data_IF_371418429960
#
_entry.id   IF_371418429960
#
_cell.length_a   1.000
_cell.length_b   1.000
_cell.length_c   1.000
_cell.angle_alpha   90.00
_cell.angle_beta   90.00
_cell.angle_gamma   90.00
#
_symmetry.space_group_name_H-M   'P 1'
#
loop_
_entity.id
_entity.type
_entity.pdbx_description
1 polymer ?
#
# COMPACT_ATOMS: atom_id res chain seq x y z
N UNK A 1 -3.92 -31.33 -1.34
CA UNK A 1 -5.70 -30.76 -0.78
C UNK A 1 -4.87 -29.03 -0.60
N UNK A 2 -5.11 -27.95 -1.51
CA UNK A 2 -4.68 -26.66 -1.38
C UNK A 2 -5.46 -25.88 -0.20
N UNK A 3 -6.63 -26.46 0.67
CA UNK A 3 -6.66 -25.63 2.11
C UNK A 3 -7.31 -26.72 3.09
N UNK A 4 -6.99 -26.79 4.26
CA UNK A 4 -7.63 -27.68 5.49
C UNK A 4 -8.31 -26.69 6.21
N UNK A 5 -9.44 -27.66 6.51
CA UNK A 5 -10.54 -26.51 7.30
C UNK A 5 -10.72 -27.45 8.26
N UNK A 6 -11.21 -27.34 9.79
CA UNK A 6 -11.56 -27.76 10.93
C UNK A 6 -12.58 -29.47 10.69
N UNK A 7 -13.39 -29.27 9.53
CA UNK A 7 -14.39 -30.18 9.33
C UNK A 7 -13.46 -31.42 8.39
N UNK A 8 -12.71 -30.74 7.66
CA UNK A 8 -10.99 -31.72 7.01
C UNK A 8 -10.45 -32.37 7.74
N UNK A 9 -10.15 -31.98 8.74
CA UNK A 9 -9.26 -32.05 9.39
C UNK A 9 -10.21 -33.32 10.93
N UNK A 10 -10.86 -33.04 11.17
CA UNK A 10 -11.93 -34.06 11.98
C UNK A 10 -12.38 -35.22 11.25
N UNK A 11 -12.79 -35.46 10.12
CA UNK A 11 -12.64 -36.43 8.96
C UNK A 11 -11.66 -37.44 9.12
N UNK A 12 -10.17 -36.71 8.75
CA UNK A 12 -9.07 -37.34 8.38
C UNK A 12 -8.31 -37.96 10.15
N UNK A 13 -9.01 -36.63 11.18
CA UNK A 13 -8.08 -37.87 12.29
C UNK A 13 -9.04 -38.84 13.05
N UNK A 14 -10.38 -38.68 12.61
CA UNK A 14 -11.46 -39.96 12.37
C UNK A 14 -11.13 -41.33 11.62
N UNK A 15 -10.82 -41.36 10.62
CA UNK A 15 -10.38 -41.95 9.29
C UNK A 15 -8.94 -42.91 9.88
N UNK A 16 -7.76 -41.87 10.60
CA UNK A 16 -6.47 -42.11 11.13
C UNK A 16 -6.93 -43.00 12.64
N UNK A 17 -7.62 -42.03 13.54
CA UNK A 17 -7.64 -42.94 14.92
C UNK A 17 -9.27 -43.71 15.07
N UNK A 18 -10.10 -44.22 14.44
CA UNK A 18 -11.34 -44.55 14.43
C UNK A 18 -12.02 -43.91 15.56
N UNK A 19 -11.40 -42.40 15.94
CA UNK A 19 -12.34 -41.44 16.77
C UNK A 19 -13.71 -40.91 16.24
N UNK A 20 -14.51 -40.38 16.94
CA UNK A 20 -15.70 -39.77 16.78
C UNK A 20 -15.32 -38.11 17.29
N UNK A 21 -14.79 -37.59 16.51
CA UNK A 21 -14.19 -36.00 17.17
C UNK A 21 -15.02 -35.23 16.31
N UNK A 22 -15.49 -33.75 16.69
CA UNK A 22 -16.08 -33.08 16.12
C UNK A 22 -15.48 -31.68 15.91
N UNK A 23 -15.09 -30.96 14.64
CA UNK A 23 -14.99 -30.28 13.81
C UNK A 23 -14.74 -28.72 15.09
N UNK A 24 -15.53 -28.55 16.11
CA UNK A 24 -15.27 -28.17 17.39
C UNK A 24 -14.19 -27.85 18.07
N UNK A 25 -13.95 -29.66 18.33
CA UNK A 25 -12.95 -30.20 19.32
C UNK A 25 -11.19 -29.79 18.60
N UNK A 26 -11.50 -30.05 17.09
CA UNK A 26 -10.46 -29.59 16.57
C UNK A 26 -9.86 -28.48 16.60
N UNK A 27 -10.93 -27.41 16.61
CA UNK A 27 -10.67 -25.87 16.32
C UNK A 27 -10.41 -26.05 17.61
N UNK A 28 -10.77 -26.19 19.00
CA UNK A 28 -10.46 -25.86 20.61
C UNK A 28 -8.63 -26.02 20.40
N UNK A 29 -8.11 -27.60 19.97
CA UNK A 29 -7.27 -28.61 20.16
C UNK A 29 -5.99 -27.49 19.58
N UNK A 30 -6.12 -27.07 18.62
CA UNK A 30 -5.27 -26.72 17.02
C UNK A 30 -4.56 -25.43 17.81
N UNK A 31 -4.85 -24.38 18.68
CA UNK A 31 -4.30 -23.61 19.67
C UNK A 31 -3.32 -23.92 20.42
N UNK A 32 -3.89 -24.72 21.08
CA UNK A 32 -2.98 -25.28 22.35
C UNK A 32 -1.83 -26.50 21.37
N UNK A 33 -1.67 -27.05 20.24
CA UNK A 33 -0.85 -27.50 19.96
C UNK A 33 0.01 -26.56 18.79
N UNK A 34 -0.32 -25.21 19.06
CA UNK A 34 0.32 -24.21 18.48
C UNK A 34 -0.09 -23.83 17.20
N UNK A 35 -0.91 -24.21 16.80
CA UNK A 35 -1.65 -24.30 15.17
C UNK A 35 -2.28 -23.23 15.53
N UNK A 36 -2.06 -22.04 14.22
CA UNK A 36 -2.79 -21.03 13.90
C UNK A 36 -3.82 -20.49 12.93
N UNK A 37 -5.04 -20.53 13.09
CA UNK A 37 -5.71 -20.16 11.48
C UNK A 37 -5.34 -19.37 10.96
N UNK A 38 -4.63 -18.82 10.06
CA UNK A 38 -4.05 -18.07 9.47
C UNK A 38 -3.96 -17.75 7.40
N UNK A 39 -4.14 -16.22 6.96
CA UNK A 39 -4.07 -16.68 5.42
C UNK A 39 -2.79 -16.91 4.77
N UNK A 40 -3.01 -17.98 4.06
CA UNK A 40 -1.01 -18.27 2.96
C UNK A 40 -1.29 -16.71 2.39
N UNK A 41 0.17 -16.07 2.53
CA UNK A 41 0.58 -15.45 1.86
C UNK A 41 1.41 -15.82 0.36
N UNK A 42 0.77 -15.24 -0.52
CA UNK A 42 1.27 -15.51 -2.24
C UNK A 42 2.58 -14.89 -2.27
N UNK A 43 3.57 -16.24 -2.25
CA UNK A 43 4.92 -15.51 -3.03
C UNK A 43 4.94 -16.16 -4.10
N UNK A 44 6.31 -15.15 -4.49
CA UNK A 44 6.67 -15.70 -6.50
C UNK A 44 7.94 -16.72 -5.50
N UNK A 45 8.00 -17.56 -6.90
CA UNK A 45 9.27 -18.77 -6.82
C UNK A 45 10.81 -17.56 -7.45
N UNK A 46 9.99 -16.37 -7.87
CA UNK A 46 11.42 -15.49 -8.39
C UNK A 46 12.03 -14.94 -7.98
N UNK A 47 13.44 -15.06 -7.37
CA UNK A 47 13.83 -14.11 -6.70
C UNK A 47 14.81 -13.19 -8.10
N UNK A 48 14.98 -11.82 -7.45
CA UNK A 48 15.70 -10.88 -8.24
C UNK A 48 16.94 -10.76 -8.30
N UNK A 49 17.81 -11.59 -8.86
CA UNK A 49 19.39 -11.64 -9.28
C UNK A 49 20.04 -10.31 -8.47
N UNK A 50 19.43 -9.47 -9.04
CA UNK A 50 20.18 -7.99 -8.70
C UNK A 50 19.49 -7.18 -7.23
N UNK A 51 18.57 -7.88 -6.46
CA UNK A 51 18.28 -7.75 -4.94
C UNK A 51 19.01 -7.08 -3.91
N UNK A 52 19.98 -7.83 -4.08
CA UNK A 52 21.32 -7.28 -2.68
C UNK A 52 21.63 -5.89 -3.40
N UNK A 53 21.76 -5.90 -4.57
CA UNK A 53 23.09 -4.60 -4.92
C UNK A 53 21.59 -3.51 -4.90
N UNK A 54 20.39 -3.58 -5.35
CA UNK A 54 19.43 -2.33 -5.64
C UNK A 54 18.65 -2.29 -4.39
N UNK A 55 18.93 -2.82 -2.89
CA UNK A 55 18.75 -3.01 -1.57
C UNK A 55 20.05 -1.92 -0.90
N UNK A 56 21.19 -2.73 -1.23
CA UNK A 56 22.18 -1.89 -0.86
C UNK A 56 22.47 -0.29 -1.77
N UNK A 57 21.96 0.01 -2.80
CA UNK A 57 21.65 1.39 -3.30
C UNK A 57 20.59 2.03 -2.24
N UNK A 58 19.26 1.75 -2.18
CA UNK A 58 18.46 2.13 -1.22
C UNK A 58 19.32 2.32 -0.13
N UNK A 59 19.81 1.19 0.74
CA UNK A 59 20.52 1.69 2.41
C UNK A 59 21.16 2.75 2.36
N UNK A 60 21.76 2.75 0.92
CA UNK A 60 23.12 3.98 0.91
C UNK A 60 22.38 5.37 0.45
N UNK A 61 20.97 5.53 -0.03
CA UNK A 61 20.17 6.50 -0.10
C UNK A 61 19.65 6.95 1.04
N UNK A 62 19.07 6.46 2.12
CA UNK A 62 18.63 6.55 3.38
C UNK A 62 19.51 7.24 4.10
N UNK A 63 20.26 6.48 4.37
CA UNK A 63 21.86 6.90 5.19
C UNK A 63 22.27 8.10 4.78
N UNK A 64 22.33 9.08 3.36
CA UNK A 64 22.50 10.00 3.05
C UNK A 64 21.42 11.17 3.06
N UNK A 65 20.08 10.16 3.77
CA UNK A 65 19.10 11.13 3.57
C UNK A 65 19.00 12.61 4.23
N UNK A 66 19.10 14.14 3.65
CA UNK A 66 19.34 15.23 4.27
C UNK A 66 18.38 16.41 3.77
N UNK A 67 18.25 17.42 4.20
CA UNK A 67 17.78 18.41 3.56
C UNK A 67 18.08 18.63 2.15
N UNK A 68 19.32 18.87 2.21
CA UNK A 68 19.86 19.15 0.39
C UNK A 68 19.61 17.76 -0.26
N UNK A 69 19.47 16.58 0.08
CA UNK A 69 19.77 15.41 -0.56
C UNK A 69 17.97 14.46 0.06
N UNK A 70 17.27 15.03 -0.23
CA UNK A 70 16.20 14.76 0.22
C UNK A 70 15.36 13.25 -0.20
N UNK A 71 14.84 12.25 0.24
CA UNK A 71 14.93 10.91 0.07
C UNK A 71 13.67 10.07 0.01
N UNK A 72 12.90 9.67 -1.14
CA UNK A 72 11.24 9.43 -1.08
C UNK A 72 10.82 8.39 -1.73
N UNK A 73 9.74 7.53 -0.83
CA UNK A 73 9.30 6.50 -1.28
C UNK A 73 7.94 7.01 -1.92
N UNK A 74 8.26 6.84 -3.15
CA UNK A 74 6.96 6.94 -4.32
C UNK A 74 6.15 6.18 -4.58
N UNK A 75 4.77 6.11 -4.68
CA UNK A 75 4.08 5.29 -5.72
C UNK A 75 2.48 5.83 -5.66
N UNK A 76 1.71 5.24 -6.61
CA UNK A 76 0.58 5.69 -7.17
C UNK A 76 -0.54 4.64 -6.93
N UNK A 77 -1.55 5.17 -5.89
CA UNK A 77 -2.81 4.71 -5.70
C UNK A 77 -4.26 5.20 -6.59
N UNK A 78 -4.97 3.78 -6.12
CA UNK A 78 -6.40 3.93 -6.99
C UNK A 78 -7.19 4.20 -5.88
N UNK A 79 -8.03 5.57 -6.18
CA UNK A 79 -9.61 5.83 -5.69
C UNK A 79 -10.73 5.54 -6.06
N UNK A 80 -11.17 4.32 -6.21
CA UNK A 80 -12.22 3.78 -6.16
C UNK A 80 -13.13 4.53 -5.63
N UNK A 81 -14.75 5.16 -6.03
CA UNK A 81 -16.13 5.72 -5.77
C UNK A 81 -17.05 4.18 -5.49
N UNK A 82 -16.66 2.85 -6.24
CA UNK A 82 -17.30 1.52 -5.19
C UNK A 82 -16.16 1.29 -4.05
N UNK A 83 -16.96 1.18 -3.38
CA UNK A 83 -15.86 1.01 -1.37
C UNK A 83 -15.13 -0.05 -1.63
N UNK A 84 -13.99 -0.76 -1.03
CA UNK A 84 -13.53 -1.80 -0.60
C UNK A 84 -14.35 -2.15 0.34
N UNK A 85 -14.92 -3.70 -0.20
CA UNK A 85 -16.06 -4.17 0.84
C UNK A 85 -14.68 -5.04 1.90
N UNK A 86 -14.66 -4.62 3.39
CA UNK A 86 -13.74 -5.23 4.33
C UNK A 86 -14.74 -6.04 5.74
N UNK A 87 -13.75 -6.09 6.36
CA UNK A 87 -14.46 -6.43 8.17
C UNK A 87 -14.16 -4.97 9.18
N UNK A 88 -15.35 -5.14 9.67
CA UNK A 88 -15.97 -4.00 10.44
C UNK A 88 -16.54 -4.66 11.73
N UNK A 89 -16.62 -4.11 12.94
CA UNK A 89 -17.27 -4.94 14.18
C UNK A 89 -18.47 -4.43 14.23
N UNK A 90 -19.63 -5.38 14.15
CA UNK A 90 -21.16 -5.39 14.24
C UNK A 90 -21.98 -6.24 15.16
N UNK A 91 -22.79 -5.53 15.67
CA UNK A 91 -23.99 -6.84 16.81
C UNK A 91 -23.94 -8.20 16.08
N UNK A 92 -24.03 -8.83 16.95
CA UNK A 92 -24.19 -10.08 16.24
C UNK A 92 -25.75 -10.41 15.39
N UNK A 93 -25.65 -11.42 14.52
CA UNK A 93 -26.87 -11.85 14.05
C UNK A 93 -27.06 -10.34 12.97
N UNK A 94 -26.68 -9.02 12.70
CA UNK A 94 -26.53 -8.16 12.02
C UNK A 94 -25.44 -7.54 10.97
N UNK A 95 -25.38 -7.69 9.41
CA UNK A 95 -24.38 -7.61 8.45
C UNK A 95 -24.77 -6.27 7.99
N UNK A 96 -23.98 -5.37 8.02
CA UNK A 96 -24.08 -4.20 7.64
C UNK A 96 -23.94 -3.62 6.11
N UNK A 97 -25.14 -3.25 5.15
CA UNK A 97 -24.88 -3.53 3.83
C UNK A 97 -23.86 -1.94 3.67
N UNK A 98 -23.62 -1.99 2.75
CA UNK A 98 -22.64 -0.58 2.32
C UNK A 98 -23.57 -0.48 0.85
N UNK A 99 -23.76 0.82 0.36
CA UNK A 99 -24.50 0.84 -0.78
C UNK A 99 -23.49 1.54 -2.30
N UNK A 100 -23.42 -0.01 -2.67
CA UNK A 100 -22.76 0.85 -3.90
C UNK A 100 -23.22 1.79 -5.08
N UNK A 101 -22.51 2.93 -5.73
CA UNK A 101 -23.21 3.67 -6.78
C UNK A 101 -23.19 3.27 -8.20
N UNK A 102 -23.15 1.79 -8.11
CA UNK A 102 -23.58 0.88 -9.47
C UNK A 102 -21.93 0.96 -10.40
N UNK A 103 -22.32 2.50 -11.05
CA UNK A 103 -21.21 2.43 -12.04
C UNK A 103 -19.93 3.32 -11.60
N UNK A 104 -18.82 2.36 -11.10
CA UNK A 104 -17.43 2.97 -10.59
C UNK A 104 -17.00 3.62 -11.12
N UNK A 105 -16.69 5.03 -10.63
CA UNK A 105 -15.64 6.12 -10.75
C UNK A 105 -14.22 5.65 -10.43
N UNK A 106 -13.33 6.31 -10.80
CA UNK A 106 -12.06 6.17 -10.74
C UNK A 106 -11.04 7.10 -10.71
N UNK A 107 -10.18 7.58 -9.84
CA UNK A 107 -9.32 8.43 -9.31
C UNK A 107 -8.11 8.25 -9.08
N UNK A 108 -7.07 8.87 -9.17
CA UNK A 108 -5.93 8.17 -8.79
C UNK A 108 -4.80 9.61 -8.50
N UNK A 109 -4.44 9.09 -7.60
CA UNK A 109 -3.08 9.56 -6.74
C UNK A 109 -1.36 9.34 -6.93
N UNK A 110 -0.66 9.96 -7.12
CA UNK A 110 0.97 9.77 -6.87
C UNK A 110 1.07 10.41 -5.55
N UNK A 111 2.05 9.47 -4.77
CA UNK A 111 2.27 10.44 -3.35
C UNK A 111 4.22 9.90 -3.48
N UNK A 112 4.82 10.33 -2.58
CA UNK A 112 6.17 10.62 -1.75
C UNK A 112 5.96 11.70 -0.33
N UNK A 113 6.49 9.83 0.47
CA UNK A 113 6.74 9.77 1.56
C UNK A 113 8.21 10.22 1.48
N UNK A 114 8.44 11.09 2.69
CA UNK A 114 9.86 11.59 2.62
C UNK A 114 10.57 10.51 4.04
N UNK A 115 11.19 10.16 3.51
CA UNK A 115 11.98 8.60 4.54
C UNK A 115 12.55 9.14 5.92
N UNK A 116 12.88 10.65 6.17
CA UNK A 116 13.38 11.02 6.93
C UNK A 116 12.31 11.58 8.03
N UNK A 117 11.42 12.75 7.53
CA UNK A 117 10.22 13.20 7.87
C UNK A 117 9.07 12.40 8.36
N UNK A 118 8.60 11.95 7.30
CA UNK A 118 7.62 11.51 7.37
C UNK A 118 6.56 12.28 6.75
N UNK A 119 6.75 13.45 6.42
CA UNK A 119 5.96 14.63 5.65
C UNK A 119 6.01 13.89 3.77
N UNK A 120 4.18 14.31 3.58
CA UNK A 120 3.63 13.36 2.64
C UNK A 120 3.71 14.77 1.21
N UNK A 121 3.69 14.34 0.25
CA UNK A 121 3.69 15.12 -1.03
C UNK A 121 2.79 14.57 -1.78
N UNK A 122 1.53 14.92 -2.42
CA UNK A 122 0.85 13.92 -3.28
C UNK A 122 0.38 15.21 -4.53
N UNK A 123 -0.01 14.33 -5.67
CA UNK A 123 -0.79 14.95 -6.45
C UNK A 123 -2.01 14.23 -7.19
N UNK A 124 -3.03 14.56 -7.61
CA UNK A 124 -4.04 13.66 -8.44
C UNK A 124 -4.00 13.90 -9.77
N UNK A 125 -5.05 12.83 -10.68
CA UNK A 125 -5.04 12.58 -11.53
C UNK A 125 -6.33 11.83 -12.01
N UNK A 126 -6.65 11.74 -13.81
CA UNK A 126 -7.66 10.83 -14.71
C UNK A 126 -7.20 9.52 -14.20
N UNK A 127 -5.36 9.37 -14.32
CA UNK A 127 -5.32 8.34 -14.87
C UNK A 127 -4.04 7.90 -14.01
N UNK A 128 -3.70 6.76 -13.64
CA UNK A 128 -2.31 5.92 -13.57
C UNK A 128 -1.26 6.29 -14.27
N UNK A 129 -0.57 7.49 -15.00
CA UNK A 129 0.31 7.76 -16.41
C UNK A 129 1.24 8.59 -16.06
N UNK A 130 2.31 8.69 -16.63
CA UNK A 130 3.52 9.37 -16.59
C UNK A 130 3.18 10.57 -16.85
N UNK A 131 2.27 11.13 -17.20
CA UNK A 131 1.89 12.56 -16.62
C UNK A 131 1.77 12.49 -15.26
N UNK A 132 0.96 11.58 -14.55
CA UNK A 132 0.74 12.06 -12.87
C UNK A 132 2.26 12.24 -12.18
N UNK A 133 2.27 10.89 -12.39
CA UNK A 133 4.03 11.04 -12.44
C UNK A 133 4.91 12.11 -12.59
N UNK A 134 4.84 12.95 -13.54
CA UNK A 134 5.57 14.13 -13.54
C UNK A 134 4.81 15.39 -13.60
N UNK A 135 4.06 15.08 -12.84
CA UNK A 135 3.41 16.14 -12.00
C UNK A 135 3.62 15.80 -11.04
N UNK A 136 3.54 15.12 -10.12
CA UNK A 136 4.28 14.63 -8.95
C UNK A 136 5.91 15.26 -8.57
N UNK A 137 6.47 14.99 -9.63
CA UNK A 137 7.71 15.35 -9.66
C UNK A 137 8.25 17.05 -10.15
N UNK A 138 7.10 17.51 -10.79
CA UNK A 138 7.22 19.00 -10.51
C UNK A 138 6.46 19.48 -9.53
N UNK A 139 5.99 19.14 -8.76
CA UNK A 139 5.32 19.67 -6.98
C UNK A 139 6.46 19.48 -6.17
N UNK A 140 7.32 18.03 -6.15
CA UNK A 140 7.90 18.16 -5.42
C UNK A 140 9.42 19.54 -5.82
N UNK A 141 9.68 19.34 -7.17
CA UNK A 141 10.94 19.77 -7.24
C UNK A 141 10.55 21.58 -6.91
N UNK A 142 9.03 21.92 -7.04
CA UNK A 142 8.70 23.46 -6.64
C UNK A 142 8.72 23.69 -5.05
N UNK A 143 8.50 22.12 -4.27
CA UNK A 143 8.17 22.20 -2.97
C UNK A 143 9.54 22.33 -2.24
N UNK A 144 10.83 21.63 -2.92
CA UNK A 144 12.37 21.44 -2.35
C UNK A 144 12.96 21.85 -3.28
N UNK A 145 12.95 23.43 -3.50
CA UNK A 145 13.46 24.49 -4.66
C UNK A 145 15.27 24.31 -4.02
N UNK A 146 15.68 24.23 -2.75
CA UNK A 146 16.86 24.41 -2.15
C UNK A 146 17.77 23.01 -1.95
N UNK A 147 17.11 21.62 -2.40
CA UNK A 147 17.51 20.90 -2.47
C UNK A 147 18.56 20.80 -3.85
N UNK A 148 19.63 19.93 -3.50
CA UNK A 148 20.56 19.80 -4.30
C UNK A 148 20.39 18.52 -5.33
N UNK A 149 19.57 17.41 -4.94
CA UNK A 149 19.04 16.34 -5.26
C UNK A 149 17.88 15.74 -4.83
N UNK A 150 17.16 15.06 -5.43
CA UNK A 150 16.06 14.76 -4.87
C UNK A 150 15.94 12.94 -5.32
N UNK A 151 15.84 12.11 -4.58
CA UNK A 151 15.98 10.49 -5.01
C UNK A 151 14.55 10.43 -4.64
N UNK A 152 14.24 9.53 -5.29
CA UNK A 152 12.65 8.46 -4.99
C UNK A 152 13.07 6.82 -5.26
N UNK A 153 12.09 5.97 -4.75
CA UNK A 153 12.49 5.06 -4.59
C UNK A 153 11.47 4.91 -4.85
N UNK A 154 11.06 3.80 -5.98
CA UNK A 154 10.08 3.74 -6.98
C UNK A 154 9.77 2.26 -7.06
N UNK A 155 8.49 1.63 -7.36
CA UNK A 155 8.17 0.48 -8.13
C UNK A 155 8.76 0.21 -9.34
N UNK A 156 8.79 -1.18 -10.02
CA UNK A 156 9.17 -1.04 -11.62
C UNK A 156 7.81 -0.77 -12.72
N UNK A 157 7.20 -0.24 -12.25
CA UNK A 157 5.68 0.44 -13.23
C UNK A 157 6.15 1.14 -14.38
N UNK A 158 5.61 0.84 -15.19
CA UNK A 158 6.22 0.88 -16.90
C UNK A 158 6.06 2.61 -17.13
N UNK A 159 5.33 3.14 -16.52
CA UNK A 159 4.97 4.29 -16.59
C UNK A 159 6.40 4.97 -16.01
N UNK A 160 7.43 5.19 -15.23
CA UNK A 160 8.36 5.36 -14.65
C UNK A 160 9.70 5.27 -15.54
N UNK A 161 9.46 4.43 -16.91
CA UNK A 161 10.74 3.61 -17.77
C UNK A 161 10.18 4.14 -18.91
N UNK A 162 8.67 5.23 -19.03
CA UNK A 162 8.40 5.62 -20.29
C UNK A 162 9.04 6.43 -21.09
N UNK A 163 8.95 6.63 -22.71
CA UNK A 163 10.19 7.73 -22.79
C UNK A 163 9.72 9.41 -22.41
N UNK A 164 8.65 9.12 -22.14
CA UNK A 164 8.03 10.58 -21.27
C UNK A 164 8.63 11.05 -19.97
N UNK A 165 8.78 9.87 -19.31
CA UNK A 165 9.64 10.33 -17.90
C UNK A 165 10.76 10.65 -18.12
N UNK A 166 11.47 9.69 -18.59
CA UNK A 166 13.28 9.42 -19.17
C UNK A 166 13.48 10.45 -19.81
N UNK A 167 12.43 11.29 -20.63
CA UNK A 167 12.83 12.80 -21.20
C UNK A 167 12.99 13.46 -20.34
N UNK A 168 11.63 13.26 -19.16
CA UNK A 168 11.70 14.61 -18.00
C UNK A 168 13.21 14.45 -17.15
N UNK A 169 13.15 13.24 -16.97
CA UNK A 169 14.26 12.94 -16.32
C UNK A 169 15.76 13.86 -16.70
N UNK A 170 15.63 13.08 -17.95
CA UNK A 170 17.24 13.71 -18.90
C UNK A 170 17.05 15.13 -18.55
N UNK A 171 15.95 16.38 -18.54
CA UNK A 171 16.23 17.46 -18.82
C UNK A 171 16.13 17.75 -17.08
N UNK A 172 16.17 17.11 -16.13
CA UNK A 172 15.88 17.60 -14.97
C UNK A 172 16.89 16.50 -13.64
N UNK A 173 18.24 17.06 -14.03
CA UNK A 173 19.35 15.78 -13.17
C UNK A 173 19.56 16.52 -12.02
N UNK A 174 18.39 16.87 -11.39
CA UNK A 174 18.20 17.25 -9.96
C UNK A 174 17.80 15.36 -9.75
N UNK A 175 16.91 15.02 -10.37
CA UNK A 175 16.05 13.97 -9.99
C UNK A 175 17.03 12.68 -9.90
N UNK A 176 17.29 11.52 -8.85
CA UNK A 176 17.37 10.61 -9.21
C UNK A 176 16.20 9.31 -8.98
N UNK A 177 16.55 8.46 -9.82
CA UNK A 177 15.62 7.42 -9.49
C UNK A 177 16.00 5.85 -9.57
N UNK A 178 15.51 5.68 -8.14
CA UNK A 178 16.24 4.05 -7.69
C UNK A 178 15.14 3.17 -7.39
N UNK A 179 15.53 2.22 -8.35
CA UNK A 179 13.68 0.75 -8.73
C UNK A 179 14.10 0.06 -7.31
N UNK A 180 13.13 -0.03 -6.81
CA UNK A 180 13.15 -1.47 -5.85
C UNK A 180 13.64 -2.90 -6.42
N UNK A 181 13.90 -3.94 -5.53
CA UNK A 181 13.64 -5.28 -5.86
C UNK A 181 12.69 -5.51 -6.58
N UNK A 182 12.53 -6.48 -7.71
CA UNK A 182 11.49 -6.72 -8.58
C UNK A 182 10.77 -7.52 -7.78
N UNK A 183 9.17 -7.74 -6.91
CA UNK A 183 8.36 -8.49 -6.31
C UNK A 183 8.87 -8.44 -4.82
N UNK A 184 9.07 -7.19 -4.48
CA UNK A 184 9.82 -7.09 -3.09
C UNK A 184 8.69 -5.85 -2.51
N UNK A 185 7.39 -5.76 -2.44
CA UNK A 185 6.59 -4.96 -1.81
C UNK A 185 7.04 -4.31 -0.60
N UNK A 186 7.37 -5.03 0.57
CA UNK A 186 7.04 -4.93 1.23
C UNK A 186 8.08 -3.96 1.69
N UNK A 187 9.17 -3.19 0.61
CA UNK A 187 10.26 -2.24 0.77
C UNK A 187 9.32 -0.75 0.49
N UNK A 188 8.33 -0.77 0.05
CA UNK A 188 8.09 0.57 -0.06
C UNK A 188 6.98 1.04 0.85
N UNK A 189 7.81 1.86 1.57
CA UNK A 189 7.14 1.88 3.12
C UNK A 189 5.76 3.32 2.82
N UNK A 190 5.42 3.49 1.81
CA UNK A 190 4.26 4.61 1.20
C UNK A 190 2.97 3.93 1.09
N UNK A 191 3.51 2.20 1.07
CA UNK A 191 2.38 1.39 0.50
C UNK A 191 1.72 1.56 2.14
N UNK A 192 1.74 1.74 3.32
CA UNK A 192 1.80 2.04 4.58
C UNK A 192 0.96 2.81 4.82
N UNK A 193 0.61 4.19 4.21
CA UNK A 193 0.31 5.25 4.49
C UNK A 193 -0.89 4.92 3.13
N UNK A 194 -0.97 4.31 2.06
CA UNK A 194 -1.88 3.74 1.13
C UNK A 194 -2.95 2.71 1.85
N UNK A 195 -2.45 1.76 2.65
CA UNK A 195 -3.21 1.30 3.92
C UNK A 195 -4.47 2.09 4.61
N UNK A 196 -3.47 3.01 5.09
CA UNK A 196 -3.91 3.85 6.42
C UNK A 196 -5.35 4.56 5.56
N UNK A 197 -4.99 5.08 4.81
CA UNK A 197 -6.15 5.58 3.61
C UNK A 197 -7.24 4.78 3.27
N UNK A 198 -6.92 3.78 2.86
CA UNK A 198 -8.14 2.64 2.31
C UNK A 198 -8.44 2.36 3.69
N UNK A 199 -7.94 1.66 4.80
CA UNK A 199 -8.77 1.40 6.05
C UNK A 199 -9.31 2.64 6.71
N UNK A 200 -9.43 4.30 6.55
CA UNK A 200 -10.17 5.01 6.99
C UNK A 200 -10.63 5.55 6.56
N UNK A 201 -11.08 5.69 5.10
CA UNK A 201 -11.64 6.35 3.92
C UNK A 201 -11.99 5.60 3.09
N UNK A 202 -11.62 5.08 2.55
CA UNK A 202 -12.06 4.07 1.26
C UNK A 202 -12.66 2.61 1.49
N UNK A 203 -12.85 2.11 2.80
CA UNK A 203 -13.19 0.87 3.08
C UNK A 203 -14.49 0.96 3.40
N UNK A 204 -15.19 0.12 2.84
CA UNK A 204 -17.03 0.41 3.30
C UNK A 204 -17.79 1.47 3.73
N UNK A 205 -17.22 2.83 2.54
CA UNK A 205 -17.89 4.12 2.40
C UNK A 205 -18.99 3.99 2.07
N UNK A 206 -19.28 5.40 2.35
CA UNK A 206 -20.94 5.71 1.75
C UNK A 206 -21.28 6.48 0.97
N UNK A 207 -19.91 7.42 0.55
CA UNK A 207 -20.12 9.14 -0.21
C UNK A 207 -20.66 8.14 -1.28
N UNK A 208 -21.72 9.10 -1.81
CA UNK A 208 -22.43 8.74 -3.21
C UNK A 208 -21.77 9.62 -4.32
N UNK A 209 -21.07 10.27 -4.52
CA UNK A 209 -19.89 11.10 -5.58
C UNK A 209 -18.62 10.65 -5.34
N UNK A 210 -17.35 10.73 -6.44
CA UNK A 210 -16.15 10.84 -6.75
C UNK A 210 -15.94 12.13 -5.44
N UNK A 211 -16.66 13.29 -5.82
CA UNK A 211 -16.14 14.44 -5.10
C UNK A 211 -16.08 14.65 -3.44
N UNK A 212 -16.86 14.00 -3.20
CA UNK A 212 -17.56 13.96 -1.95
C UNK A 212 -16.07 12.49 -1.58
N UNK A 213 -16.05 11.90 -1.49
CA UNK A 213 -14.65 10.94 -1.42
C UNK A 213 -13.35 11.80 -1.45
N UNK A 214 -13.34 12.30 -2.44
CA UNK A 214 -12.12 13.22 -2.40
C UNK A 214 -11.58 14.18 -1.48
N UNK A 215 -12.91 15.03 -1.74
CA UNK A 215 -12.92 15.86 -0.04
C UNK A 215 -12.13 15.10 1.46
N UNK A 216 -12.56 13.62 1.58
CA UNK A 216 -12.49 13.05 2.36
C UNK A 216 -10.74 12.68 2.40
N UNK A 217 -10.71 11.95 1.33
CA UNK A 217 -8.93 11.70 0.80
C UNK A 217 -7.93 12.73 1.30
N UNK A 218 -8.66 14.45 0.63
CA UNK A 218 -7.49 15.72 0.77
C UNK A 218 -7.38 15.58 2.31
N UNK A 219 -8.42 15.73 3.10
CA UNK A 219 -8.21 15.79 4.84
C UNK A 219 -7.74 14.65 5.13
N UNK A 220 -7.45 13.65 4.84
CA UNK A 220 -7.29 12.65 5.51
C UNK A 220 -5.51 13.07 4.77
N UNK A 221 -4.79 13.39 3.60
CA UNK A 221 -4.15 13.47 2.92
C UNK A 221 -2.83 14.72 4.05
N UNK A 222 -3.77 15.63 4.62
CA UNK A 222 -3.72 16.84 5.28
C UNK A 222 -2.97 16.39 6.36
N UNK A 223 -3.86 15.72 6.94
CA UNK A 223 -3.78 15.18 8.69
C UNK A 223 -2.80 13.97 8.55
N UNK A 224 -3.10 13.16 7.95
CA UNK A 224 -1.45 12.00 7.71
C UNK A 224 0.07 12.74 7.77
N UNK A 225 0.36 14.18 7.36
CA UNK A 225 1.63 14.32 7.20
C UNK A 225 2.26 15.22 8.23
N UNK A 226 3.05 15.01 9.48
CA UNK A 226 3.88 14.18 8.83
C UNK A 226 3.45 12.49 9.19
N UNK A 227 3.57 11.43 8.13
CA UNK A 227 3.40 10.20 8.49
C UNK A 227 3.93 9.16 9.81
N UNK A 228 3.21 9.21 10.48
CA UNK A 228 4.25 8.13 11.68
C UNK A 228 4.40 6.75 11.53
N UNK A 229 4.32 6.45 10.20
CA UNK A 229 4.56 4.81 10.10
C UNK A 229 3.43 4.17 10.50
N UNK A 230 3.64 2.65 10.65
CA UNK A 230 2.52 1.77 10.98
C UNK A 230 2.14 1.90 12.98
N UNK A 231 2.29 3.02 13.70
CA UNK A 231 1.84 3.09 14.77
C UNK A 231 0.44 3.54 14.27
N UNK A 232 -0.63 3.18 14.84
CA UNK A 232 -2.13 3.28 14.71
C UNK A 232 -2.21 4.92 14.85
N UNK A 233 -2.87 5.54 13.98
CA UNK A 233 -2.95 6.87 13.67
C UNK A 233 -4.07 7.10 14.59
N UNK A 234 -3.67 7.72 16.14
CA UNK A 234 -4.65 8.66 17.07
C UNK A 234 -5.38 9.84 16.24
N UNK A 235 -4.89 10.25 15.09
CA UNK A 235 -5.74 11.40 14.57
C UNK A 235 -7.14 10.58 14.10
N UNK A 236 -7.84 11.84 15.04
CA UNK A 236 -9.35 11.80 14.79
C UNK A 236 -9.40 12.15 12.85
N UNK A 237 -9.69 11.61 12.36
CA UNK A 237 -9.98 12.08 10.92
C UNK A 237 -11.69 11.86 10.80
#
# INVERSE_FOLDING_TARGET
RSRWSTELLALKINEITGCQLHAGTVRRWLPSAGLVWRRAAPTLRIRDPHKDEKMAVIHKALDECSAEHPVFYEDEVDIHLNPKIGADWQLRGQQKRVVTPGQNEKYYLAGALHSGTGKVSYVGGNSKSSALFIALLKHLKATYRRAKTITLIVDNYIIHKSRETQRWLKANPKFRVIYQPVYSPWVNHVERLWQALHDTITRNHQCRSMWQLLKKVRHFMETASPFPGGKHGQAKV
#
